data_IF_528964324023
#
_entry.id   IF_528964324023
#
_cell.length_a   1.000
_cell.length_b   1.000
_cell.length_c   1.000
_cell.angle_alpha   90.00
_cell.angle_beta   90.00
_cell.angle_gamma   90.00
#
_symmetry.space_group_name_H-M   'P 1'
#
loop_
_entity.id
_entity.type
_entity.pdbx_description
1 polymer ?
#
# COMPACT_ATOMS: atom_id res chain seq x y z
N UNK A 1 31.57 7.82 11.31
CA UNK A 1 32.80 7.92 11.69
C UNK A 1 33.74 7.81 9.99
N UNK A 2 34.11 8.48 9.32
CA UNK A 2 35.45 7.85 8.37
C UNK A 2 36.90 7.37 8.86
N UNK A 3 37.26 6.46 7.62
CA UNK A 3 38.73 6.11 7.72
C UNK A 3 38.92 5.96 6.29
N UNK A 4 39.76 6.20 5.82
CA UNK A 4 40.30 6.06 4.09
C UNK A 4 42.21 6.13 4.24
N UNK A 5 42.58 5.67 3.08
CA UNK A 5 42.94 4.87 2.23
C UNK A 5 44.03 3.71 2.35
N UNK A 6 44.18 3.40 1.66
CA UNK A 6 43.58 2.62 0.48
C UNK A 6 44.84 1.83 -0.68
N UNK A 7 44.74 1.00 -1.86
CA UNK A 7 45.18 0.58 -2.80
C UNK A 7 46.31 -0.59 -2.77
N UNK A 8 47.05 -1.44 -3.16
CA UNK A 8 46.12 -1.96 -4.85
C UNK A 8 46.68 -3.31 -5.08
N UNK A 9 46.61 -4.32 -6.14
CA UNK A 9 45.97 -3.89 -7.49
C UNK A 9 44.84 -4.70 -8.12
N UNK A 10 44.08 -4.37 -9.07
CA UNK A 10 43.43 -5.05 -9.58
C UNK A 10 43.79 -6.65 -10.46
N UNK A 11 42.84 -7.10 -10.80
CA UNK A 11 42.70 -8.10 -12.31
C UNK A 11 40.81 -8.55 -12.06
N UNK A 12 40.08 -7.64 -12.92
CA UNK A 12 39.21 -8.33 -13.13
C UNK A 12 38.43 -8.86 -14.15
N UNK A 13 38.03 -10.44 -13.74
CA UNK A 13 37.17 -11.18 -15.13
C UNK A 13 35.98 -11.85 -14.13
N UNK A 14 34.46 -11.87 -14.35
CA UNK A 14 33.97 -12.70 -13.97
C UNK A 14 33.28 -12.56 -12.44
N UNK A 15 32.33 -12.35 -12.22
CA UNK A 15 32.08 -12.50 -10.85
C UNK A 15 32.17 -14.08 -9.79
N UNK A 16 32.40 -13.46 -8.43
CA UNK A 16 32.70 -13.80 -7.27
C UNK A 16 34.58 -13.67 -6.63
N UNK A 17 34.68 -12.70 -6.05
CA UNK A 17 36.11 -12.41 -5.17
C UNK A 17 35.65 -13.54 -3.74
N UNK A 18 36.78 -14.31 -3.79
CA UNK A 18 36.77 -14.97 -2.23
C UNK A 18 38.11 -14.42 -1.77
N UNK A 19 38.15 -13.39 -0.56
CA UNK A 19 39.04 -13.42 -0.10
C UNK A 19 39.24 -14.10 1.47
N UNK A 20 40.23 -14.74 1.38
CA UNK A 20 40.81 -15.73 2.54
C UNK A 20 41.35 -15.07 3.62
N UNK A 21 41.10 -15.24 4.39
CA UNK A 21 41.86 -14.53 5.85
C UNK A 21 41.21 -15.49 6.88
N UNK A 22 42.42 -16.51 7.53
CA UNK A 22 41.94 -17.29 8.79
C UNK A 22 40.79 -18.51 8.84
N UNK A 23 40.30 -18.65 7.34
CA UNK A 23 39.11 -20.04 7.41
C UNK A 23 38.30 -20.26 7.60
N UNK A 24 37.88 -18.88 8.37
CA UNK A 24 36.52 -18.68 8.93
C UNK A 24 35.58 -18.06 7.59
N UNK A 25 34.09 -18.63 7.90
CA UNK A 25 33.30 -17.79 6.61
C UNK A 25 32.70 -16.70 7.76
N UNK A 26 32.65 -15.42 7.48
CA UNK A 26 31.86 -14.68 7.80
C UNK A 26 30.61 -14.49 6.59
N UNK A 27 28.99 -14.28 7.36
CA UNK A 27 27.97 -13.69 6.57
C UNK A 27 28.34 -11.83 6.40
N UNK A 28 29.14 -11.76 5.28
CA UNK A 28 28.95 -10.61 4.89
C UNK A 28 27.51 -10.01 4.07
N UNK A 29 26.79 -9.52 5.23
CA UNK A 29 25.73 -8.57 4.30
C UNK A 29 26.29 -7.69 3.35
N UNK A 30 26.97 -7.88 2.08
CA UNK A 30 26.65 -7.07 1.11
C UNK A 30 25.11 -6.55 -0.02
N UNK A 31 24.58 -5.53 0.50
CA UNK A 31 23.59 -5.03 -0.12
C UNK A 31 24.25 -5.11 -1.84
N UNK A 32 23.56 -5.83 -2.76
CA UNK A 32 23.78 -6.15 -4.01
C UNK A 32 23.40 -4.56 -4.90
N UNK A 33 24.64 -3.85 -4.69
CA UNK A 33 24.15 -2.36 -5.32
C UNK A 33 24.55 -2.46 -7.20
N UNK A 34 24.51 -4.11 -7.60
CA UNK A 34 24.52 -4.11 -8.88
C UNK A 34 23.05 -4.93 -9.45
N UNK A 35 22.24 -4.93 -8.26
CA UNK A 35 20.70 -5.09 -9.21
C UNK A 35 20.81 -3.66 -9.68
N UNK A 36 21.04 -3.65 -11.33
CA UNK A 36 20.76 -2.84 -12.24
C UNK A 36 19.87 -1.78 -11.46
N UNK A 37 20.25 -0.12 -11.46
CA UNK A 37 19.27 1.11 -11.07
C UNK A 37 18.04 0.66 -12.08
N UNK A 38 17.04 0.39 -12.07
CA UNK A 38 15.76 0.31 -11.79
C UNK A 38 15.21 1.28 -11.00
N UNK A 39 15.07 2.38 -10.92
CA UNK A 39 14.89 3.49 -9.99
C UNK A 39 14.23 3.48 -9.10
N UNK A 40 14.53 3.29 -7.80
CA UNK A 40 13.98 3.40 -6.28
C UNK A 40 12.61 2.51 -6.70
N UNK A 41 12.36 1.65 -5.99
CA UNK A 41 10.81 1.18 -5.83
C UNK A 41 10.74 1.29 -4.45
N UNK A 42 10.14 2.56 -4.21
CA UNK A 42 9.34 2.54 -2.36
C UNK A 42 8.87 1.74 -1.91
N UNK A 43 9.96 1.71 -0.82
CA UNK A 43 9.14 0.83 0.26
C UNK A 43 8.07 1.39 1.20
N UNK A 44 6.92 1.63 0.11
CA UNK A 44 5.75 1.99 0.88
C UNK A 44 5.17 1.16 1.65
N UNK A 45 5.17 1.43 3.09
CA UNK A 45 4.82 0.42 4.14
C UNK A 45 3.73 0.92 4.74
N UNK A 46 2.96 0.05 5.49
CA UNK A 46 1.83 0.78 6.39
C UNK A 46 2.29 0.96 7.99
N UNK A 47 2.70 2.22 7.75
CA UNK A 47 2.87 2.77 9.76
C UNK A 47 1.96 2.53 10.69
N UNK A 48 0.30 2.06 10.21
CA UNK A 48 -0.68 2.07 10.87
C UNK A 48 -0.85 0.62 11.40
N UNK A 49 0.04 -0.18 10.69
CA UNK A 49 0.45 -1.67 11.35
C UNK A 49 1.60 -1.70 11.98
N UNK A 50 1.27 -3.20 13.14
CA UNK A 50 2.25 -3.13 13.96
C UNK A 50 2.56 -4.60 13.15
N UNK A 51 3.40 -5.22 13.33
CA UNK A 51 4.41 -4.62 12.68
C UNK A 51 4.16 -4.15 11.63
N UNK A 52 5.03 -3.22 10.78
CA UNK A 52 4.49 -2.04 9.91
C UNK A 52 4.48 -3.64 8.33
N UNK A 53 3.55 -3.30 7.15
CA UNK A 53 3.42 -4.16 6.64
C UNK A 53 3.89 -3.65 5.12
N UNK A 54 4.49 -4.69 4.44
CA UNK A 54 4.85 -4.31 2.59
C UNK A 54 3.39 -3.71 2.29
N UNK A 55 3.18 -2.44 1.31
CA UNK A 55 2.33 -2.78 0.25
C UNK A 55 2.74 -2.27 -0.91
N UNK A 56 2.35 -3.20 -1.88
CA UNK A 56 2.75 -3.20 -3.41
C UNK A 56 1.56 -1.57 -4.12
N UNK A 57 2.28 -0.88 -4.63
CA UNK A 57 1.46 0.28 -4.99
C UNK A 57 1.25 -0.26 -6.50
N UNK A 58 1.90 -1.46 -6.98
CA UNK A 58 1.59 -1.63 -8.33
C UNK A 58 0.18 -2.53 -8.49
N UNK A 59 -0.34 -2.93 -7.45
CA UNK A 59 -1.45 -3.48 -6.64
C UNK A 59 -2.55 -2.30 -6.04
N UNK A 60 -2.71 -1.48 -6.95
CA UNK A 60 -3.62 -0.21 -5.92
C UNK A 60 -4.80 -0.55 -5.27
N UNK A 61 -5.33 -1.60 -5.76
CA UNK A 61 -7.02 -2.06 -5.48
C UNK A 61 -6.70 -2.32 -3.89
N UNK A 62 -5.09 -3.51 -3.86
CA UNK A 62 -4.96 -4.19 -2.07
C UNK A 62 -4.36 -3.31 -1.11
N UNK A 63 -3.76 -2.13 -1.90
CA UNK A 63 -3.23 -1.10 -1.12
C UNK A 63 -4.48 -0.49 -0.91
N UNK A 64 -5.44 -0.18 -1.68
CA UNK A 64 -6.49 0.79 -1.18
C UNK A 64 -7.64 0.24 0.15
N UNK A 65 -7.66 -1.07 -0.06
CA UNK A 65 -8.34 -2.22 0.83
C UNK A 65 -7.03 -2.12 1.79
N UNK A 66 -6.43 -2.28 2.29
CA UNK A 66 -5.47 -2.56 3.32
C UNK A 66 -5.64 -1.11 3.80
N UNK A 67 -5.69 0.46 3.71
CA UNK A 67 -6.02 1.44 4.09
C UNK A 67 -7.42 1.28 4.17
N UNK A 68 -8.18 1.42 3.37
CA UNK A 68 -9.58 0.97 3.92
C UNK A 68 -10.09 0.26 4.78
N UNK A 69 -9.35 -0.56 5.14
CA UNK A 69 -9.31 -1.57 6.56
C UNK A 69 -9.36 -0.86 8.06
N UNK A 70 -8.51 0.38 7.79
CA UNK A 70 -7.69 0.81 9.03
C UNK A 70 -8.91 1.55 9.68
N UNK A 71 -9.42 2.87 8.56
CA UNK A 71 -10.71 3.93 8.88
C UNK A 71 -12.10 2.73 9.31
N UNK A 72 -12.24 1.58 8.62
CA UNK A 72 -13.59 0.58 9.03
C UNK A 72 -13.43 -0.09 10.32
N UNK A 73 -12.45 -0.41 10.84
CA UNK A 73 -12.04 -1.00 12.00
C UNK A 73 -11.83 0.18 13.19
N UNK A 74 -11.82 1.17 12.64
CA UNK A 74 -11.61 2.49 13.54
C UNK A 74 -10.18 2.64 14.16
N UNK A 75 -9.20 2.13 13.72
CA UNK A 75 -8.16 2.70 13.87
C UNK A 75 -6.93 3.99 13.44
N UNK A 76 -7.81 4.29 12.74
CA UNK A 76 -7.84 5.76 12.33
C UNK A 76 -9.14 5.68 12.48
N UNK A 77 -9.63 7.48 13.45
CA UNK A 77 -10.83 8.07 13.46
C UNK A 77 -11.57 8.36 11.98
N UNK A 78 -12.49 8.02 11.42
CA UNK A 78 -13.24 8.54 10.21
C UNK A 78 -13.75 10.00 10.39
N UNK A 79 -13.64 10.60 11.95
CA UNK A 79 -13.82 11.72 11.42
C UNK A 79 -13.17 12.63 11.82
N UNK A 80 -11.99 12.64 11.63
CA UNK A 80 -10.69 13.29 10.53
C UNK A 80 -10.70 13.62 9.04
N UNK A 81 -11.53 12.61 8.91
CA UNK A 81 -11.73 12.69 6.90
C UNK A 81 -10.33 11.98 6.31
N UNK A 82 -10.02 10.92 6.94
CA UNK A 82 -7.93 10.31 6.57
C UNK A 82 -8.14 9.82 5.10
N UNK A 83 -7.04 10.65 4.78
CA UNK A 83 -6.65 9.67 3.22
C UNK A 83 -7.21 8.56 2.89
N UNK A 84 -7.79 7.77 1.86
CA UNK A 84 -7.75 6.55 1.91
C UNK A 84 -6.53 6.24 1.20
N UNK A 85 -5.20 6.77 0.79
CA UNK A 85 -4.26 6.17 0.13
C UNK A 85 -3.16 6.28 1.51
N UNK A 86 -2.69 7.23 2.43
CA UNK A 86 -1.75 7.57 3.24
C UNK A 86 -2.47 7.44 4.53
N UNK A 87 -3.87 7.52 4.82
CA UNK A 87 -4.28 8.08 6.08
C UNK A 87 -4.35 8.84 7.01
N UNK A 88 -3.32 10.10 6.38
CA UNK A 88 -3.17 11.61 7.04
C UNK A 88 -4.33 12.42 7.06
N UNK A 89 -5.24 12.87 8.00
CA UNK A 89 -6.17 13.71 8.44
C UNK A 89 -6.90 14.99 7.48
N UNK A 90 -7.74 15.13 6.84
CA UNK A 90 -8.19 16.41 6.40
C UNK A 90 -7.93 17.31 7.03
N UNK A 91 -6.94 18.45 6.20
CA UNK A 91 -7.31 18.94 4.92
C UNK A 91 -5.97 18.51 4.43
N UNK A 92 -4.87 17.63 4.96
CA UNK A 92 -3.24 17.54 4.25
C UNK A 92 -3.87 17.15 3.01
N UNK A 93 -4.23 16.11 2.83
CA UNK A 93 -4.26 15.16 1.27
C UNK A 93 -5.77 16.04 0.61
N UNK A 94 -5.53 16.48 -0.37
CA UNK A 94 -6.53 16.91 -0.87
C UNK A 94 -6.77 16.28 -2.40
N UNK A 95 -7.43 15.70 -2.84
CA UNK A 95 -8.31 15.28 -3.96
C UNK A 95 -9.38 15.72 -4.86
N UNK A 96 -9.64 16.31 -5.88
CA UNK A 96 -10.26 16.65 -6.47
C UNK A 96 -10.49 15.80 -7.78
N UNK A 97 -12.10 15.58 -8.60
CA UNK A 97 -12.63 14.94 -8.91
C UNK A 97 -12.76 15.56 -10.80
N UNK A 98 -12.56 15.04 -11.70
CA UNK A 98 -13.04 15.52 -13.03
C UNK A 98 -13.69 14.36 -13.51
N UNK A 99 -14.76 14.85 -14.42
CA UNK A 99 -15.30 14.11 -15.68
C UNK A 99 -15.12 14.32 -16.88
N UNK A 100 -15.40 12.75 -17.72
CA UNK A 100 -15.04 12.68 -19.03
C UNK A 100 -15.37 13.78 -20.30
N UNK A 101 -15.33 14.26 -21.32
CA UNK A 101 -16.11 13.96 -22.00
C UNK A 101 -17.30 14.24 -22.64
N UNK A 102 -18.50 14.45 -22.96
CA UNK A 102 -19.28 13.91 -23.77
C UNK A 102 -20.51 13.67 -22.38
N UNK A 103 -21.67 13.32 -21.92
CA UNK A 103 -22.40 13.15 -21.84
C UNK A 103 -22.48 11.98 -21.00
N UNK A 104 -21.86 11.20 -21.38
CA UNK A 104 -21.53 9.75 -20.58
C UNK A 104 -20.04 9.74 -20.17
N UNK A 105 -19.55 11.05 -20.29
CA UNK A 105 -18.40 11.03 -19.60
C UNK A 105 -17.97 10.35 -18.22
N UNK A 106 -17.39 9.87 -18.02
CA UNK A 106 -17.12 9.22 -16.41
C UNK A 106 -16.40 10.04 -15.60
N UNK A 107 -16.81 9.36 -14.08
CA UNK A 107 -16.12 10.87 -13.37
C UNK A 107 -14.15 9.88 -13.45
N UNK A 108 -12.95 10.26 -12.97
CA UNK A 108 -11.72 10.11 -12.61
C UNK A 108 -11.16 11.06 -11.24
N UNK A 109 -10.35 10.29 -10.66
CA UNK A 109 -9.18 11.45 -10.26
C UNK A 109 -8.61 12.34 -10.89
N UNK A 110 -8.38 13.53 -10.73
CA UNK A 110 -7.73 15.00 -11.07
C UNK A 110 -6.45 14.63 -10.53
N UNK A 111 -5.62 13.60 -10.80
CA UNK A 111 -4.26 13.60 -10.14
C UNK A 111 -3.45 14.90 -10.24
N UNK A 112 -3.13 15.57 -11.38
CA UNK A 112 -2.63 16.70 -11.55
C UNK A 112 -3.07 18.21 -11.02
N UNK A 113 -4.29 17.95 -10.50
CA UNK A 113 -4.69 19.18 -9.41
C UNK A 113 -4.97 18.61 -7.98
N UNK A 114 -5.01 17.12 -7.52
CA UNK A 114 -4.34 16.75 -6.42
C UNK A 114 -3.41 17.05 -5.48
N UNK A 115 -3.29 16.81 -4.47
CA UNK A 115 -1.94 17.49 -3.78
C UNK A 115 -1.74 16.90 -2.28
N UNK A 116 -0.63 16.45 -1.72
CA UNK A 116 -0.56 16.72 -0.23
C UNK A 116 -0.34 15.01 -0.03
N UNK A 117 -0.96 14.38 -0.66
CA UNK A 117 -0.55 12.03 -0.85
C UNK A 117 0.41 12.45 -0.87
N UNK A 118 1.54 11.60 0.04
CA UNK A 118 2.97 10.77 -0.81
C UNK A 118 2.37 9.60 -1.29
N UNK A 119 1.47 9.02 -1.44
CA UNK A 119 1.39 7.73 -2.05
C UNK A 119 0.06 8.37 -3.46
N UNK A 120 0.36 9.73 -3.62
CA UNK A 120 -0.62 10.38 -4.95
C UNK A 120 -0.39 8.97 -6.16
N UNK A 121 1.09 8.80 -6.28
CA UNK A 121 1.48 7.55 -7.21
C UNK A 121 0.84 6.33 -7.27
N UNK A 122 -0.14 6.05 -6.61
CA UNK A 122 -0.76 4.97 -6.27
C UNK A 122 -2.29 5.16 -7.26
N UNK A 123 -2.09 5.06 -8.39
CA UNK A 123 -3.31 5.01 -9.43
C UNK A 123 -4.01 4.31 -9.42
N UNK A 124 -5.51 3.59 -9.61
CA UNK A 124 -6.15 3.19 -9.64
C UNK A 124 -7.53 3.55 -11.04
N UNK A 125 -8.23 2.75 -11.20
CA UNK A 125 -9.29 2.76 -12.05
C UNK A 125 -10.44 3.60 -11.12
N UNK A 126 -11.33 4.37 -11.08
CA UNK A 126 -12.03 4.81 -10.39
C UNK A 126 -13.17 4.05 -10.57
N UNK A 127 -13.81 3.37 -11.88
CA UNK A 127 -14.86 2.85 -12.00
C UNK A 127 -15.09 1.42 -11.00
N UNK A 128 -13.36 0.91 -11.24
CA UNK A 128 -13.65 -0.52 -10.89
C UNK A 128 -13.71 -0.13 -9.28
N UNK A 129 -12.59 0.31 -8.79
CA UNK A 129 -12.44 0.85 -7.26
C UNK A 129 -14.21 1.70 -6.33
N UNK A 130 -14.89 2.06 -7.49
CA UNK A 130 -16.14 2.76 -6.97
C UNK A 130 -17.38 1.38 -6.59
N UNK A 131 -16.73 0.31 -6.74
CA UNK A 131 -18.03 -0.94 -6.78
C UNK A 131 -16.74 -2.10 -5.84
N UNK A 132 -17.02 -2.48 -5.06
CA UNK A 132 -16.75 -3.75 -4.20
C UNK A 132 -16.75 -5.37 -5.09
N UNK A 133 -15.51 -5.90 -5.42
CA UNK A 133 -15.65 -6.94 -6.02
C UNK A 133 -14.48 -7.75 -5.47
N UNK A 134 -14.67 -9.44 -6.34
CA UNK A 134 -13.60 -10.29 -5.89
C UNK A 134 -12.15 -9.97 -5.95
N UNK A 135 -12.09 -8.69 -6.98
CA UNK A 135 -10.61 -8.63 -7.50
C UNK A 135 -10.30 -6.81 -6.86
N UNK A 136 -11.35 -5.98 -6.27
CA UNK A 136 -11.38 -5.07 -5.93
C UNK A 136 -12.25 -4.93 -4.45
N UNK A 137 -11.64 -5.23 -3.69
CA UNK A 137 -12.27 -5.79 -1.89
C UNK A 137 -13.14 -4.48 -1.27
N UNK A 138 -11.85 -3.44 -1.87
CA UNK A 138 -12.58 -1.28 -1.24
C UNK A 138 -13.32 -1.52 -2.38
N UNK A 139 -14.61 -0.35 -2.02
CA UNK A 139 -15.55 0.72 -2.53
C UNK A 139 -14.78 2.42 -2.39
N UNK A 140 -13.81 2.31 -0.72
CA UNK A 140 -13.35 3.32 -0.68
C UNK A 140 -12.69 4.24 -1.43
N UNK A 141 -13.15 5.26 -2.27
CA UNK A 141 -13.07 6.48 -3.21
C UNK A 141 -13.58 7.34 -2.67
N UNK A 142 -12.58 8.75 -3.49
CA UNK A 142 -12.71 9.99 -2.94
C UNK A 142 -14.64 10.66 -4.17
N UNK A 143 -15.23 11.03 -3.14
CA UNK A 143 -16.65 11.39 -3.83
C UNK A 143 -16.67 12.94 -3.84
N UNK A 144 -17.43 13.86 -4.74
CA UNK A 144 -17.60 14.80 -4.25
C UNK A 144 -18.77 14.89 -3.26
N UNK A 145 -18.82 15.69 -2.22
CA UNK A 145 -19.68 16.01 -1.53
C UNK A 145 -20.92 17.40 -2.70
N UNK A 146 -22.08 16.61 -2.39
CA UNK A 146 -23.24 17.34 -3.00
C UNK A 146 -23.79 18.78 -2.62
N UNK A 147 -23.12 18.89 -1.40
CA UNK A 147 -23.70 20.32 -0.05
C UNK A 147 -22.63 21.47 -0.40
N UNK A 148 -21.42 20.12 -0.36
CA UNK A 148 -19.92 21.66 -0.28
C UNK A 148 -20.00 22.55 -2.22
N UNK A 149 -19.31 23.89 -1.66
CA UNK A 149 -19.15 24.33 -3.02
C UNK A 149 -18.86 23.89 -3.45
N UNK A 150 -19.07 24.33 -5.42
CA UNK A 150 -18.65 23.79 -6.47
C UNK A 150 -16.59 24.30 -5.99
N UNK A 151 -16.04 22.94 -6.77
CA UNK A 151 -14.55 22.60 -6.51
C UNK A 151 -13.96 22.69 -5.12
N UNK A 152 -15.00 22.53 -4.18
CA UNK A 152 -14.42 21.65 -3.05
C UNK A 152 -13.56 20.47 -3.53
N UNK A 153 -12.66 20.00 -2.40
CA UNK A 153 -12.35 18.50 -2.29
C UNK A 153 -13.36 17.02 -2.07
N UNK A 154 -12.78 16.46 -3.19
CA UNK A 154 -13.59 15.11 -2.71
C UNK A 154 -13.09 14.17 -1.31
N UNK A 155 -14.30 13.64 -0.47
CA UNK A 155 -14.47 12.79 0.15
C UNK A 155 -13.78 11.78 0.49
N UNK A 156 -13.17 11.25 1.07
CA UNK A 156 -13.03 9.39 0.41
C UNK A 156 -14.48 8.67 1.67
N UNK A 157 -15.03 7.56 0.35
CA UNK A 157 -16.46 7.13 0.99
C UNK A 157 -16.51 6.69 2.30
N UNK A 158 -15.67 6.45 2.94
CA UNK A 158 -15.36 5.60 4.43
C UNK A 158 -16.05 6.49 4.84
N UNK A 159 -15.88 8.30 5.09
CA UNK A 159 -15.75 9.07 6.09
C UNK A 159 -16.84 9.81 5.68
N UNK A 160 -17.46 10.18 4.46
CA UNK A 160 -18.43 10.68 3.83
C UNK A 160 -19.49 10.60 5.04
N UNK A 161 -20.45 9.70 5.57
CA UNK A 161 -20.46 10.31 7.13
C UNK A 161 -20.66 11.17 7.58
N UNK A 162 -19.22 10.98 8.36
CA UNK A 162 -19.14 11.59 9.11
C UNK A 162 -18.46 13.31 8.71
N UNK A 163 -17.78 13.64 7.49
CA UNK A 163 -18.29 14.69 6.75
C UNK A 163 -19.68 14.96 6.66
N UNK A 164 -20.64 14.49 6.71
CA UNK A 164 -22.20 15.14 6.36
C UNK A 164 -22.18 15.74 7.99
N UNK A 165 -22.19 14.86 8.90
CA UNK A 165 -22.28 15.11 10.64
C UNK A 165 -21.42 15.97 11.21
N UNK A 166 -20.50 16.41 10.24
CA UNK A 166 -19.14 17.33 11.16
C UNK A 166 -19.78 18.90 10.11
N UNK A 167 -20.11 18.72 9.11
CA UNK A 167 -20.00 19.79 7.74
C UNK A 167 -21.64 20.44 7.52
N UNK A 168 -22.24 19.68 7.24
CA UNK A 168 -23.63 19.73 6.88
C UNK A 168 -24.36 18.89 7.93
N UNK A 169 -24.46 19.81 9.90
CA UNK A 169 -24.92 19.18 10.88
C UNK A 169 -26.58 19.06 10.70
N UNK A 170 -27.39 19.79 10.02
CA UNK A 170 -29.00 20.38 9.99
C UNK A 170 -29.47 19.70 8.58
N UNK A 171 -28.42 18.31 7.92
CA UNK A 171 -29.12 18.13 7.48
C UNK A 171 -29.20 16.57 7.22
N UNK A 172 -30.89 15.90 6.74
CA UNK A 172 -30.97 14.75 6.99
C UNK A 172 -30.41 14.08 5.78
N UNK A 173 -29.53 13.09 6.97
CA UNK A 173 -28.26 11.77 6.63
C UNK A 173 -29.40 10.77 5.79
N UNK A 174 -30.61 10.07 5.61
CA UNK A 174 -31.41 9.12 5.21
C UNK A 174 -31.26 9.54 3.75
N UNK A 175 -31.48 11.06 3.63
CA UNK A 175 -31.24 11.16 1.51
C UNK A 175 -29.82 10.92 0.73
N UNK A 176 -28.65 10.79 1.88
CA UNK A 176 -27.63 10.84 1.06
C UNK A 176 -26.83 9.98 1.35
N UNK A 177 -27.68 8.59 2.31
CA UNK A 177 -27.21 7.21 2.49
C UNK A 177 -26.40 6.44 1.76
N UNK A 178 -26.96 6.04 0.43
CA UNK A 178 -26.20 5.68 -0.88
C UNK A 178 -24.33 6.36 -0.93
N UNK A 179 -23.99 7.48 -0.29
CA UNK A 179 -22.73 8.21 -1.00
C UNK A 179 -21.88 7.31 -0.16
N UNK A 180 -22.17 6.32 1.43
CA UNK A 180 -21.35 6.00 1.96
C UNK A 180 -21.91 4.15 2.86
N UNK A 181 -23.28 3.86 2.14
CA UNK A 181 -23.74 2.57 2.37
C UNK A 181 -22.76 1.48 1.62
N UNK A 182 -22.39 0.45 2.38
CA UNK A 182 -21.15 -0.53 1.84
C UNK A 182 -22.01 -1.81 1.55
N UNK A 183 -22.02 -2.72 1.21
CA UNK A 183 -22.87 -3.77 1.02
C UNK A 183 -22.48 -4.77 2.18
N UNK A 184 -22.84 -5.74 2.50
CA UNK A 184 -22.71 -6.75 3.02
C UNK A 184 -21.43 -7.81 2.45
N UNK A 185 -21.36 -8.01 1.17
CA UNK A 185 -20.36 -8.60 0.52
C UNK A 185 -19.01 -7.48 0.88
N UNK A 186 -19.34 -6.22 0.93
CA UNK A 186 -17.88 -5.21 0.55
C UNK A 186 -17.56 -5.47 2.20
N UNK A 187 -18.39 -5.30 3.36
CA UNK A 187 -17.96 -5.55 4.50
C UNK A 187 -17.43 -6.48 5.12
N UNK A 188 -17.44 -7.89 4.23
CA UNK A 188 -17.08 -9.59 4.64
C UNK A 188 -15.76 -9.46 4.28
N UNK A 189 -15.92 -9.11 3.22
CA UNK A 189 -14.48 -9.38 2.27
C UNK A 189 -13.30 -7.96 2.93
N UNK A 190 -13.60 -7.11 3.32
CA UNK A 190 -12.70 -5.74 4.03
C UNK A 190 -12.63 -6.43 5.59
N UNK A 191 -13.59 -7.22 6.10
CA UNK A 191 -13.17 -8.21 7.34
C UNK A 191 -11.88 -9.12 7.31
N UNK A 192 -12.30 -9.86 6.11
CA UNK A 192 -11.37 -10.42 5.59
C UNK A 192 -9.68 -10.50 5.45
N UNK A 193 -9.97 -8.74 4.64
CA UNK A 193 -8.41 -8.29 4.56
C UNK A 193 -7.80 -7.67 5.62
N UNK A 194 -9.01 -7.32 6.60
CA UNK A 194 -8.26 -7.51 7.81
C UNK A 194 -7.69 -7.93 8.93
N UNK A 195 -8.51 -9.24 9.16
CA UNK A 195 -7.78 -10.55 9.46
C UNK A 195 -6.23 -10.96 8.68
N UNK A 196 -6.26 -10.80 7.25
CA UNK A 196 -4.79 -11.51 6.51
C UNK A 196 -3.99 -10.45 6.08
N UNK A 197 -4.76 -8.87 6.59
CA UNK A 197 -3.28 -8.39 6.75
C UNK A 197 -1.85 -8.61 6.90
N UNK A 198 -1.82 -9.12 7.93
CA UNK A 198 -0.45 -9.62 8.77
C UNK A 198 0.19 -11.22 8.13
N UNK A 199 -0.42 -11.74 7.04
CA UNK A 199 -0.20 -12.71 7.10
C UNK A 199 0.72 -13.03 5.67
N UNK A 200 1.94 -13.19 6.36
CA UNK A 200 2.93 -13.80 5.15
C UNK A 200 2.70 -14.65 3.88
N UNK A 201 2.45 -14.05 2.53
CA UNK A 201 2.16 -15.17 1.29
C UNK A 201 2.84 -16.23 1.47
N UNK A 202 2.53 -17.53 1.95
CA UNK A 202 3.24 -18.70 1.75
C UNK A 202 3.73 -18.78 0.35
N UNK A 203 4.61 -19.07 -0.27
CA UNK A 203 5.04 -19.13 -1.35
C UNK A 203 4.51 -20.37 -2.22
N UNK A 204 4.01 -19.72 -2.89
CA UNK A 204 3.15 -20.90 -3.19
C UNK A 204 4.61 -21.78 -4.13
N UNK A 205 3.94 -22.79 -3.82
CA UNK A 205 5.46 -24.19 -3.86
C UNK A 205 5.44 -24.48 -5.32
N UNK A 206 6.88 -24.22 -6.01
CA UNK A 206 6.61 -23.77 -7.43
C UNK A 206 6.92 -26.04 -7.63
N UNK A 207 5.87 -26.72 -8.36
CA UNK A 207 5.92 -27.71 -8.52
C UNK A 207 7.21 -28.36 -8.82
N UNK A 208 8.04 -29.26 -7.93
CA UNK A 208 8.78 -29.25 -7.83
C UNK A 208 9.03 -30.38 -9.39
N UNK A 209 9.80 -30.14 -10.33
CA UNK A 209 10.30 -30.38 -11.71
C UNK A 209 11.25 -29.74 -11.42
N UNK A 210 12.54 -30.03 -10.83
CA UNK A 210 13.43 -30.01 -10.98
C UNK A 210 14.42 -30.51 -9.50
N UNK A 211 15.11 -31.51 -9.89
CA UNK A 211 15.68 -32.10 -8.25
C UNK A 211 17.00 -31.73 -8.32
N UNK A 212 17.26 -30.58 -7.15
CA UNK A 212 18.09 -30.09 -6.20
C UNK A 212 17.92 -31.11 -5.22
N UNK A 213 18.96 -31.43 -5.07
CA UNK A 213 19.09 -32.60 -3.53
C UNK A 213 19.24 -31.66 -2.31
N UNK A 214 19.14 -32.45 -1.12
CA UNK A 214 19.17 -31.58 -0.02
C UNK A 214 20.30 -31.14 0.11
N UNK A 215 20.32 -30.14 0.50
CA UNK A 215 21.62 -29.24 0.91
C UNK A 215 22.13 -29.59 2.34
N UNK A 216 23.12 -30.27 2.13
CA UNK A 216 24.22 -30.83 3.39
C UNK A 216 24.25 -30.13 3.76
N UNK A 217 23.76 -28.70 5.28
CA UNK A 217 24.05 -28.41 5.91
C UNK A 217 25.74 -29.00 6.74
N UNK A 218 26.85 -28.32 6.71
CA UNK A 218 27.96 -29.49 7.59
C UNK A 218 27.83 -28.90 8.83
N UNK A 219 28.02 -30.08 10.06
CA UNK A 219 27.59 -30.01 11.13
C UNK A 219 28.33 -29.25 12.20
N UNK A 220 29.31 -28.36 11.63
CA UNK A 220 29.69 -27.33 12.26
C UNK A 220 28.81 -26.18 12.47
N UNK A 221 27.41 -26.04 11.82
CA UNK A 221 26.48 -25.35 12.02
C UNK A 221 25.24 -25.45 12.76
N UNK A 222 25.20 -26.76 13.13
CA UNK A 222 23.91 -27.28 14.10
C UNK A 222 24.30 -27.04 15.55
N UNK A 223 23.58 -25.38 16.36
CA UNK A 223 23.59 -25.55 17.40
C UNK A 223 22.30 -26.06 17.84
N UNK A 224 22.71 -26.95 18.38
CA UNK A 224 21.94 -27.86 19.60
C UNK A 224 21.89 -27.23 20.59
N UNK A 225 21.44 -26.46 21.37
CA UNK A 225 21.04 -26.28 22.77
C UNK A 225 20.92 -26.81 23.39
N UNK A 226 21.50 -27.36 24.51
CA UNK A 226 21.51 -28.27 25.21
C UNK A 226 20.50 -27.27 26.87
#
# INVERSE_FOLDING_TARGET
>A
MLVRLAHCYSASFGNIVLTKFTGKACFVCEIDQNRRYHGSAWDTTCSSCVPSIPLDPTKPHFFLAHMGTHILKNSVSPSTEPCGLCLAPSPMCQFFLSKGKGARGQTRINYSKSRGCPDIGVTFKYMIAATSSKTSPCSNIPISCPLCPPNYPAVWKYSMRHHFMNRHPAVDLTKWKHLWELSRAEIAAMDKVWEERRKVPKPKGKNKKGGLGPLIISEAHSMRLA
#
